data_IF_270877805708
#
_entry.id   IF_270877805708
#
_cell.length_a   1.000
_cell.length_b   1.000
_cell.length_c   1.000
_cell.angle_alpha   90.00
_cell.angle_beta   90.00
_cell.angle_gamma   90.00
#
_symmetry.space_group_name_H-M   'P 1'
#
loop_
_entity.id
_entity.type
_entity.pdbx_description
1 polymer ?
#
# COMPACT_ATOMS: atom_id res chain seq x y z
N UNK A 1 -24.53 18.59 -18.95
CA UNK A 1 -23.99 18.85 -17.77
C UNK A 1 -23.22 17.51 -17.87
N UNK A 2 -21.92 17.42 -18.28
CA UNK A 2 -20.53 18.36 -18.26
C UNK A 2 -19.21 17.58 -17.09
N UNK A 3 -19.61 16.38 -17.37
CA UNK A 3 -18.41 15.91 -16.66
C UNK A 3 -17.39 16.59 -16.68
N UNK A 4 -16.87 16.88 -15.03
CA UNK A 4 -15.75 17.95 -14.97
C UNK A 4 -15.07 17.17 -14.73
N UNK A 5 -14.09 16.48 -16.25
CA UNK A 5 -13.01 15.88 -16.42
C UNK A 5 -11.80 16.32 -15.56
N UNK A 6 -11.98 16.10 -14.21
CA UNK A 6 -10.51 17.11 -13.49
C UNK A 6 -9.63 15.68 -13.54
N UNK A 7 -8.45 15.98 -15.04
CA UNK A 7 -7.65 14.72 -15.43
C UNK A 7 -6.49 15.04 -14.16
N UNK A 8 -6.68 14.28 -13.32
CA UNK A 8 -5.87 14.36 -12.25
C UNK A 8 -4.98 13.06 -12.33
N UNK A 9 -3.91 13.99 -13.10
CA UNK A 9 -2.93 12.46 -13.32
C UNK A 9 -2.35 12.01 -12.27
N UNK A 10 -3.08 10.97 -12.05
CA UNK A 10 -2.22 10.07 -10.68
C UNK A 10 -1.55 9.11 -11.41
N UNK A 11 -0.63 9.09 -10.97
CA UNK A 11 0.82 8.35 -11.84
C UNK A 11 1.18 7.30 -11.50
N UNK A 12 -0.05 6.44 -10.34
CA UNK A 12 -0.09 5.09 -9.85
C UNK A 12 -1.36 4.45 -9.75
N UNK A 13 -2.09 5.27 -10.44
CA UNK A 13 -3.74 5.10 -10.26
C UNK A 13 -4.50 5.69 -11.74
N UNK A 14 -5.31 4.82 -12.16
CA UNK A 14 -6.07 4.76 -13.57
C UNK A 14 -7.59 5.44 -13.27
N UNK A 15 -8.43 5.79 -13.82
CA UNK A 15 -9.72 5.68 -13.51
C UNK A 15 -10.21 4.29 -15.02
N UNK A 16 -11.14 3.71 -14.44
CA UNK A 16 -12.06 2.54 -14.96
C UNK A 16 -12.88 2.38 -14.44
N UNK A 17 -14.09 2.16 -15.43
CA UNK A 17 -15.77 2.10 -14.81
C UNK A 17 -16.13 3.12 -13.75
N UNK A 18 -15.56 4.39 -13.97
CA UNK A 18 -16.03 5.45 -13.03
C UNK A 18 -15.08 4.86 -11.47
N UNK A 19 -14.59 3.72 -11.24
CA UNK A 19 -13.90 3.63 -9.97
C UNK A 19 -12.24 3.85 -10.04
N UNK A 20 -11.82 4.31 -8.95
CA UNK A 20 -9.88 4.19 -9.19
C UNK A 20 -9.50 2.96 -9.12
N UNK A 21 -8.34 2.19 -9.68
CA UNK A 21 -7.82 1.52 -9.77
C UNK A 21 -6.23 1.37 -9.48
N UNK A 22 -5.49 0.78 -9.17
CA UNK A 22 -4.13 0.61 -9.45
C UNK A 22 -3.67 0.42 -11.11
N UNK A 23 -2.77 1.53 -11.14
CA UNK A 23 -2.12 1.52 -12.69
C UNK A 23 -1.66 0.04 -13.03
N UNK A 24 -1.50 -0.56 -14.27
CA UNK A 24 -0.55 -1.56 -14.90
C UNK A 24 0.75 -1.60 -14.59
N UNK A 25 1.57 -0.18 -14.67
CA UNK A 25 3.29 0.15 -14.46
C UNK A 25 3.13 -0.26 -12.60
N UNK A 26 2.08 0.19 -11.99
CA UNK A 26 2.46 0.18 -10.64
C UNK A 26 2.48 -1.29 -10.13
N UNK A 27 1.54 -1.89 -10.72
CA UNK A 27 1.07 -3.26 -10.20
C UNK A 27 2.95 -4.30 -10.22
N UNK A 28 3.57 -4.30 -11.34
CA UNK A 28 5.22 -4.64 -11.65
C UNK A 28 5.77 -4.47 -10.23
N UNK A 29 5.83 -3.61 -9.59
CA UNK A 29 6.59 -3.24 -8.91
C UNK A 29 6.27 -3.28 -8.01
N UNK A 30 4.40 -3.23 -6.80
CA UNK A 30 4.02 -3.80 -6.39
C UNK A 30 3.67 -5.20 -5.97
N UNK A 31 3.81 -6.02 -6.79
CA UNK A 31 4.23 -7.72 -6.90
C UNK A 31 5.41 -7.96 -6.98
N UNK A 32 7.08 -7.14 -7.22
CA UNK A 32 8.33 -7.35 -7.22
C UNK A 32 8.01 -7.38 -5.38
N UNK A 33 7.16 -6.95 -4.91
CA UNK A 33 7.36 -5.89 -3.38
C UNK A 33 6.77 -6.67 -2.41
N UNK A 34 6.32 -7.84 -3.11
CA UNK A 34 4.67 -8.85 -2.38
C UNK A 34 3.99 -8.35 -1.51
N UNK A 35 3.19 -7.56 -2.28
CA UNK A 35 2.12 -6.86 -2.49
C UNK A 35 1.34 -7.49 -3.31
N UNK A 36 -0.25 -8.06 -2.77
CA UNK A 36 -1.29 -8.38 -3.32
C UNK A 36 -2.04 -6.94 -3.94
N UNK A 37 -2.77 -6.83 -4.83
CA UNK A 37 -3.60 -5.72 -5.21
C UNK A 37 -4.94 -5.94 -5.60
N UNK A 38 -5.81 -5.18 -5.37
CA UNK A 38 -7.34 -5.13 -6.01
C UNK A 38 -8.18 -4.04 -6.01
N UNK A 39 -8.12 -3.41 -7.12
CA UNK A 39 -8.68 -2.11 -7.59
C UNK A 39 -7.67 -1.74 -7.05
N UNK A 40 -8.15 -0.36 -5.86
CA UNK A 40 -7.00 0.59 -5.42
C UNK A 40 -6.75 0.22 -3.59
N UNK A 41 -7.16 -1.17 -3.53
CA UNK A 41 -6.35 -1.68 -2.45
C UNK A 41 -5.40 -2.78 -3.03
N UNK A 42 -4.50 -2.71 -1.16
CA UNK A 42 -3.67 -3.34 -1.42
C UNK A 42 -3.47 -3.98 0.10
N UNK A 43 -2.68 -5.22 -0.39
CA UNK A 43 -2.27 -6.40 0.80
C UNK A 43 -1.16 -6.83 0.98
N UNK A 44 -0.97 -6.99 1.83
CA UNK A 44 0.78 -7.64 2.04
C UNK A 44 0.65 -8.71 3.55
N UNK A 45 1.60 -9.73 3.03
CA UNK A 45 2.00 -10.51 4.65
C UNK A 45 2.89 -9.99 5.26
N UNK A 46 2.02 -9.88 6.62
CA UNK A 46 3.10 -9.29 7.53
C UNK A 46 4.31 -10.14 7.83
N UNK A 47 5.18 -9.98 8.14
CA UNK A 47 6.20 -10.47 8.34
C UNK A 47 6.28 -11.12 10.16
N UNK A 48 5.66 -10.71 10.90
CA UNK A 48 5.34 -11.95 11.98
C UNK A 48 4.62 -13.04 11.91
N UNK A 49 3.28 -12.88 10.63
CA UNK A 49 2.41 -13.74 10.00
C UNK A 49 3.32 -14.91 9.36
N UNK A 50 4.46 -14.44 8.72
CA UNK A 50 5.11 -15.20 7.99
C UNK A 50 6.15 -16.28 8.82
N UNK A 51 6.04 -15.04 9.83
CA UNK A 51 7.72 -16.17 11.03
C UNK A 51 6.78 -17.08 11.38
N UNK A 52 5.33 -16.81 12.23
CA UNK A 52 4.75 -17.68 13.02
C UNK A 52 4.10 -18.86 12.10
N UNK A 53 3.81 -18.68 11.11
CA UNK A 53 3.41 -19.80 9.80
C UNK A 53 4.59 -21.03 9.94
N UNK A 54 5.85 -20.31 9.80
CA UNK A 54 7.16 -21.50 9.38
C UNK A 54 7.50 -21.78 10.74
N UNK A 55 6.83 -21.44 11.90
CA UNK A 55 7.26 -22.02 13.33
C UNK A 55 7.97 -20.95 14.25
N UNK A 56 8.64 -19.68 13.68
CA UNK A 56 8.77 -18.90 14.19
C UNK A 56 8.70 -17.95 15.52
N UNK A 57 9.21 -16.57 15.75
CA UNK A 57 8.40 -15.64 16.98
C UNK A 57 7.47 -15.42 16.50
N UNK A 58 6.30 -14.92 17.83
CA UNK A 58 4.81 -14.64 17.46
C UNK A 58 5.43 -12.61 17.60
N UNK A 59 4.46 -12.75 16.95
CA UNK A 59 4.18 -10.50 17.22
C UNK A 59 3.52 -10.14 18.40
N UNK A 60 4.72 -9.17 18.77
CA UNK A 60 4.43 -8.07 20.05
C UNK A 60 3.08 -8.32 20.31
N UNK A 61 2.40 -7.60 18.92
CA UNK A 61 0.41 -7.63 19.55
C UNK A 61 0.19 -8.26 20.59
N UNK A 62 0.45 -9.81 19.99
CA UNK A 62 -0.11 -11.10 20.54
C UNK A 62 0.49 -10.94 22.23
N UNK A 63 1.06 -10.51 22.88
CA UNK A 63 2.40 -10.43 23.88
C UNK A 63 1.23 -9.39 25.04
N UNK A 64 0.85 -8.42 23.91
CA UNK A 64 0.30 -7.29 24.86
C UNK A 64 -0.92 -6.98 24.71
N UNK A 65 -2.00 -7.23 23.62
CA UNK A 65 -3.34 -7.22 23.61
C UNK A 65 -4.02 -8.64 23.41
N UNK A 66 -3.24 -9.99 23.58
CA UNK A 66 -3.72 -10.73 23.37
C UNK A 66 -4.17 -11.43 21.97
N UNK A 67 -3.50 -10.86 20.60
CA UNK A 67 -4.37 -10.57 19.76
C UNK A 67 -3.38 -10.58 18.39
N UNK A 68 -3.95 -11.03 17.30
CA UNK A 68 -4.76 -11.50 16.96
C UNK A 68 -5.32 -13.43 17.86
N UNK A 69 -6.48 -13.86 17.93
CA UNK A 69 -6.77 -15.00 18.88
C UNK A 69 -6.36 -15.84 17.68
N UNK A 70 -5.30 -17.02 18.67
CA UNK A 70 -4.57 -18.05 17.72
C UNK A 70 -3.62 -17.71 17.20
N UNK A 71 -2.89 -16.42 17.61
CA UNK A 71 -1.69 -15.70 17.38
C UNK A 71 -1.39 -15.07 15.84
N UNK A 72 -0.20 -14.87 15.30
CA UNK A 72 0.26 -14.06 14.68
C UNK A 72 -0.48 -13.86 13.03
N UNK A 73 -0.42 -15.76 12.81
CA UNK A 73 -0.34 -16.14 11.49
C UNK A 73 -2.17 -15.76 11.56
N UNK A 74 -3.37 -15.49 12.52
CA UNK A 74 -4.62 -15.05 11.71
C UNK A 74 -4.68 -13.69 11.43
N UNK A 75 -3.80 -13.05 11.50
CA UNK A 75 -3.58 -11.24 11.29
C UNK A 75 -3.68 -11.24 10.10
N UNK A 76 -4.70 -10.13 9.05
CA UNK A 76 -4.41 -9.74 7.78
C UNK A 76 -4.38 -8.16 7.96
N UNK A 77 -2.96 -8.38 7.20
CA UNK A 77 -2.44 -6.61 6.91
C UNK A 77 -2.74 -6.19 5.47
N UNK A 78 -3.62 -5.38 5.77
CA UNK A 78 -4.19 -4.93 4.68
C UNK A 78 -4.34 -2.66 4.37
N UNK A 79 -4.37 -2.50 3.35
CA UNK A 79 -4.54 -0.85 3.33
C UNK A 79 -5.46 -0.86 2.19
N UNK A 80 -6.99 -0.26 2.46
CA UNK A 80 -8.28 -0.19 1.21
C UNK A 80 -7.88 0.76 0.29
N UNK A 81 -7.08 1.67 0.78
CA UNK A 81 -6.43 3.00 -0.20
C UNK A 81 -4.91 2.85 -0.29
N UNK A 82 -4.45 1.82 -0.89
CA UNK A 82 -3.15 1.72 -1.28
C UNK A 82 -2.43 2.98 -2.50
N UNK A 83 -1.14 3.12 -1.63
CA UNK A 83 -0.38 4.27 -2.84
C UNK A 83 -1.19 5.68 -2.76
N UNK A 84 -1.80 6.01 -1.71
CA UNK A 84 -2.51 7.15 -1.53
C UNK A 84 -2.44 7.93 -0.31
N UNK A 85 -1.73 8.98 -0.27
CA UNK A 85 -1.72 9.60 1.69
C UNK A 85 -1.38 11.12 0.95
N UNK A 86 -2.11 11.92 1.89
CA UNK A 86 -2.08 13.46 2.04
C UNK A 86 -0.37 13.42 2.42
N UNK A 87 -0.25 12.65 3.67
CA UNK A 87 0.91 13.03 3.90
C UNK A 87 1.98 12.34 3.74
N UNK A 88 3.43 13.59 3.42
CA UNK A 88 5.13 12.61 3.05
C UNK A 88 5.61 12.64 4.31
N UNK A 89 5.91 11.52 4.80
CA UNK A 89 6.31 11.03 5.93
C UNK A 89 7.96 10.56 5.34
N UNK A 90 9.56 11.10 5.91
CA UNK A 90 10.30 10.90 5.43
C UNK A 90 10.51 9.28 5.98
N UNK A 91 10.05 7.98 6.53
CA UNK A 91 10.07 7.39 6.72
C UNK A 91 8.98 6.17 6.11
N UNK A 92 7.87 6.83 5.39
CA UNK A 92 6.45 5.98 5.05
C UNK A 92 7.21 5.14 3.85
N UNK A 93 8.11 4.00 3.65
CA UNK A 93 7.98 3.50 2.75
C UNK A 93 6.89 3.08 1.78
N UNK A 94 7.56 3.86 0.23
CA UNK A 94 6.48 3.98 -0.74
C UNK A 94 6.65 3.65 -1.72
N UNK A 95 6.40 2.84 -2.86
CA UNK A 95 6.80 2.89 -4.18
C UNK A 95 6.57 4.17 -4.67
N UNK A 96 5.58 5.11 -4.30
CA UNK A 96 5.78 6.35 -4.72
C UNK A 96 6.14 6.90 -4.86
N UNK A 97 7.78 6.76 -4.13
CA UNK A 97 8.62 7.91 -3.24
C UNK A 97 9.46 8.32 -4.70
N UNK A 98 9.42 8.34 -5.99
CA UNK A 98 9.70 9.11 -6.76
C UNK A 98 10.18 10.32 -6.70
N UNK A 99 10.95 10.79 -5.68
CA UNK A 99 11.10 12.17 -5.31
C UNK A 99 11.71 12.91 -6.35
N UNK A 100 10.59 13.83 -7.17
CA UNK A 100 10.98 14.94 -7.84
C UNK A 100 11.40 15.75 -6.80
N UNK A 101 13.15 15.81 -6.81
CA UNK A 101 13.55 16.82 -6.03
C UNK A 101 13.30 18.02 -5.81
N UNK A 102 12.64 18.73 -4.82
CA UNK A 102 12.65 20.44 -4.83
C UNK A 102 14.16 21.06 -5.72
N UNK A 103 14.16 20.96 -6.58
CA UNK A 103 14.74 22.16 -7.91
C UNK A 103 13.52 22.33 -8.86
N UNK A 104 12.89 23.10 -8.62
CA UNK A 104 11.80 23.50 -9.49
C UNK A 104 11.54 25.00 -9.22
N UNK A 105 12.14 25.32 -8.42
CA UNK A 105 12.06 26.96 -8.33
C UNK A 105 13.04 27.84 -8.72
N UNK A 106 14.06 27.37 -9.44
CA UNK A 106 15.37 27.84 -10.12
C UNK A 106 15.05 27.62 -11.23
N UNK A 107 14.02 28.32 -12.32
CA UNK A 107 13.93 29.07 -13.70
C UNK A 107 12.69 29.39 -13.36
#
# INVERSE_FOLDING_TARGET
MGESRVKVTLRYHEFADGRIVISRDALATLNKAHYGVYGHATVELCHWTKSALTGGPICYKVKFYGAPLGGSHTCVEMGPVGMMCSNKCVYCWRPSESFRPIRAWLQ
#
